data_IF_991348916700
#
_entry.id   IF_991348916700
#
_cell.length_a   1.000
_cell.length_b   1.000
_cell.length_c   1.000
_cell.angle_alpha   90.00
_cell.angle_beta   90.00
_cell.angle_gamma   90.00
#
_symmetry.space_group_name_H-M   'P 1'
#
loop_
_entity.id
_entity.type
_entity.pdbx_description
1 polymer ?
#
# COMPACT_ATOMS: atom_id res chain seq x y z
N UNK A 1 -6.62 -8.68 -3.24
CA UNK A 1 -5.21 -9.24 -3.25
C UNK A 1 -5.01 -8.92 -4.93
N UNK A 2 -3.61 -8.79 -5.36
CA UNK A 2 -3.14 -7.95 -6.44
C UNK A 2 -1.91 -8.48 -6.71
N UNK A 3 -1.77 -9.23 -7.92
CA UNK A 3 -0.31 -9.60 -8.05
C UNK A 3 0.22 -9.38 -9.32
N UNK A 4 1.57 -9.83 -9.33
CA UNK A 4 2.27 -9.80 -10.40
C UNK A 4 3.07 -11.35 -10.80
N UNK A 5 4.01 -11.33 -11.68
CA UNK A 5 4.68 -12.98 -11.62
C UNK A 5 5.73 -13.06 -10.45
N UNK A 6 6.11 -12.29 -10.32
CA UNK A 6 7.04 -12.12 -9.15
C UNK A 6 6.29 -11.78 -7.03
N UNK A 7 5.54 -10.89 -7.51
CA UNK A 7 4.93 -10.68 -6.17
C UNK A 7 3.43 -10.71 -5.67
N UNK A 8 2.63 -10.69 -4.77
CA UNK A 8 1.37 -10.35 -4.34
C UNK A 8 1.17 -9.44 -3.39
N UNK A 9 0.56 -8.72 -3.42
CA UNK A 9 0.06 -7.41 -2.34
C UNK A 9 -1.38 -7.57 -1.74
N UNK A 10 -1.30 -7.20 -0.69
CA UNK A 10 -2.69 -7.21 -0.29
C UNK A 10 -2.78 -6.63 1.45
N UNK A 11 -3.37 -5.52 1.15
CA UNK A 11 -4.54 -4.93 0.39
C UNK A 11 -4.52 -5.05 -0.95
N UNK A 12 -5.35 -4.53 -2.02
CA UNK A 12 -5.17 -4.36 -3.52
C UNK A 12 -5.51 -2.64 -3.51
N UNK A 13 -5.99 -1.98 -2.60
CA UNK A 13 -6.07 -0.69 -3.24
C UNK A 13 -5.81 -0.15 -1.01
N UNK A 14 -5.30 0.83 -0.85
CA UNK A 14 -4.79 1.13 0.15
C UNK A 14 -6.05 2.33 1.14
N UNK A 15 -6.66 1.76 2.03
CA UNK A 15 -7.49 2.28 2.62
C UNK A 15 -6.78 3.33 3.56
N UNK A 16 -7.44 4.48 3.76
CA UNK A 16 -7.18 4.88 4.74
C UNK A 16 -8.69 5.75 5.56
N UNK A 17 -8.30 5.26 7.17
CA UNK A 17 -9.49 6.26 7.71
C UNK A 17 -9.31 7.97 7.93
N UNK A 18 -9.77 8.58 7.36
CA UNK A 18 -9.42 10.09 7.25
C UNK A 18 -10.02 10.55 7.79
N UNK A 19 -9.18 11.62 9.21
CA UNK A 19 -9.73 12.45 9.51
C UNK A 19 -8.69 13.67 9.95
N UNK A 20 -9.01 14.85 10.01
CA UNK A 20 -8.77 16.22 9.78
C UNK A 20 -7.71 16.14 11.10
N UNK A 21 -6.40 16.51 10.91
CA UNK A 21 -5.46 16.90 11.98
C UNK A 21 -4.48 15.60 12.74
N UNK A 22 -5.29 14.07 11.63
CA UNK A 22 -4.44 13.03 12.47
C UNK A 22 -4.02 12.65 11.33
N UNK A 23 -2.82 11.84 11.71
CA UNK A 23 -2.42 10.57 11.00
C UNK A 23 -2.81 9.01 10.73
N UNK A 24 -2.93 8.43 9.76
CA UNK A 24 -3.28 7.23 9.79
C UNK A 24 -2.20 6.51 9.18
N UNK A 25 -2.76 5.09 9.08
CA UNK A 25 -1.72 4.45 8.46
C UNK A 25 -2.44 2.49 8.23
N UNK A 26 -1.70 2.11 6.82
CA UNK A 26 -2.45 1.25 6.26
C UNK A 26 -1.12 0.64 6.01
N UNK A 27 -1.33 -1.10 6.55
CA UNK A 27 -0.25 -2.39 6.41
C UNK A 27 -0.22 -2.66 4.83
N UNK A 28 0.77 -2.42 4.04
CA UNK A 28 0.32 -3.87 2.93
C UNK A 28 1.36 -5.04 3.01
N UNK A 29 0.69 -6.22 3.26
CA UNK A 29 2.05 -7.17 2.91
C UNK A 29 2.11 -7.63 1.31
N UNK A 30 3.36 -7.62 1.39
CA UNK A 30 3.70 -8.16 -0.05
C UNK A 30 4.71 -9.58 -0.15
N UNK A 31 4.10 -10.46 -0.81
CA UNK A 31 4.78 -11.98 -0.42
C UNK A 31 5.21 -12.44 -1.98
N UNK A 32 6.28 -12.35 -1.86
CA UNK A 32 7.36 -12.82 -3.01
C UNK A 32 6.99 -14.50 -3.64
N UNK A 33 6.33 -14.48 -4.39
CA UNK A 33 5.86 -15.99 -5.44
C UNK A 33 6.77 -16.51 -5.94
N UNK A 34 8.15 -16.28 -5.90
CA UNK A 34 9.05 -17.24 -6.67
C UNK A 34 10.62 -17.73 -5.67
N UNK A 35 11.03 -18.51 -6.13
CA UNK A 35 11.87 -19.01 -5.97
C UNK A 35 13.40 -18.06 -5.58
N UNK A 36 13.07 -16.76 -6.01
CA UNK A 36 14.38 -15.92 -6.27
C UNK A 36 14.47 -14.71 -5.29
N UNK A 37 15.51 -14.20 -4.84
CA UNK A 37 15.03 -12.90 -4.20
C UNK A 37 14.85 -12.20 -5.01
N UNK A 38 13.88 -10.82 -4.53
CA UNK A 38 13.15 -9.91 -5.06
C UNK A 38 13.21 -8.44 -4.79
N UNK A 39 14.05 -7.92 -4.93
CA UNK A 39 13.87 -6.49 -5.31
C UNK A 39 12.54 -5.76 -5.23
N UNK A 40 12.11 -4.73 -4.61
CA UNK A 40 11.21 -3.87 -4.39
C UNK A 40 11.33 -2.12 -3.99
N UNK A 41 10.18 -1.38 -4.60
CA UNK A 41 10.64 -0.14 -4.52
C UNK A 41 9.42 0.34 -4.62
N UNK A 42 8.56 1.20 -3.51
CA UNK A 42 7.38 1.91 -3.59
C UNK A 42 7.46 3.36 -4.22
N UNK A 43 6.89 3.42 -5.11
CA UNK A 43 6.86 5.06 -5.30
C UNK A 43 5.29 5.48 -5.44
N UNK A 44 5.22 6.73 -4.89
CA UNK A 44 4.00 7.59 -5.18
C UNK A 44 3.72 8.95 -5.53
N UNK A 45 2.55 9.07 -6.20
CA UNK A 45 2.37 10.87 -6.57
C UNK A 45 2.28 11.80 -6.06
N UNK A 46 2.04 11.60 -4.72
CA UNK A 46 2.20 12.22 -3.21
C UNK A 46 3.14 11.89 -2.39
N UNK A 47 4.56 12.06 -2.76
CA UNK A 47 5.64 12.05 -1.90
C UNK A 47 5.48 12.72 -0.64
N UNK A 48 5.32 13.79 -0.10
CA UNK A 48 4.63 15.00 1.06
C UNK A 48 3.75 14.27 1.94
N UNK A 49 2.90 13.59 1.18
CA UNK A 49 1.71 13.02 1.93
C UNK A 49 2.07 12.41 2.39
N UNK A 50 2.63 11.35 2.51
CA UNK A 50 3.13 9.85 2.93
C UNK A 50 3.97 9.70 3.32
N UNK A 51 4.00 8.23 4.24
CA UNK A 51 5.41 8.27 4.96
C UNK A 51 5.46 6.66 4.45
N UNK A 52 6.54 5.83 3.87
CA UNK A 52 6.46 4.51 3.86
C UNK A 52 7.83 4.26 4.54
N UNK A 53 7.82 2.89 4.85
CA UNK A 53 8.36 2.43 5.44
C UNK A 53 8.50 0.47 5.39
N UNK A 54 9.45 0.20 4.92
CA UNK A 54 10.44 0.33 4.35
C UNK A 54 9.86 0.81 3.16
N UNK A 55 10.64 1.62 2.44
CA UNK A 55 10.15 2.30 0.85
C UNK A 55 11.04 1.43 -0.15
N UNK A 56 12.29 0.62 0.23
CA UNK A 56 12.91 -0.03 -0.38
C UNK A 56 12.94 -1.50 0.77
N UNK A 57 13.36 -2.98 -0.51
CA UNK A 57 13.63 -4.19 0.43
C UNK A 57 14.03 -5.16 -0.51
N UNK A 58 14.47 -6.27 0.20
CA UNK A 58 14.50 -7.73 -0.49
C UNK A 58 13.60 -8.30 0.10
N UNK A 59 12.82 -8.87 -0.74
CA UNK A 59 11.82 -10.51 -0.10
C UNK A 59 12.59 -11.28 -0.46
N UNK A 60 13.11 -12.52 0.73
CA UNK A 60 13.53 -13.77 0.23
C UNK A 60 12.46 -14.62 -0.73
N UNK A 61 13.13 -15.73 -1.06
CA UNK A 61 12.26 -16.68 -1.53
C UNK A 61 10.70 -17.26 -1.21
N UNK A 62 9.88 -17.25 -1.31
CA UNK A 62 8.14 -17.58 -0.83
C UNK A 62 8.21 -16.93 0.45
N UNK A 63 8.91 -15.70 1.08
CA UNK A 63 8.83 -14.90 2.22
C UNK A 63 7.81 -13.75 1.84
N UNK A 64 7.50 -13.37 2.96
CA UNK A 64 6.70 -12.03 2.62
C UNK A 64 7.27 -10.89 3.92
N UNK A 65 6.73 -9.16 3.60
CA UNK A 65 7.33 -8.65 4.20
C UNK A 65 5.99 -7.92 4.06
N UNK A 66 6.11 -6.37 5.20
CA UNK A 66 5.11 -5.88 5.84
C UNK A 66 5.51 -4.11 5.44
N UNK A 67 4.70 -2.91 4.10
CA UNK A 67 4.95 -2.41 4.87
C UNK A 67 4.05 -1.08 4.46
N UNK A 68 4.55 -0.22 5.96
CA UNK A 68 3.13 0.84 6.74
C UNK A 68 3.37 1.60 5.77
N UNK A 69 2.72 2.65 5.06
CA UNK A 69 1.98 3.38 4.60
C UNK A 69 1.44 4.45 5.56
N UNK A 70 2.12 5.87 5.94
CA UNK A 70 1.41 6.55 6.78
C UNK A 70 1.22 7.62 5.81
N UNK A 71 -0.43 7.93 6.20
CA UNK A 71 -1.00 9.53 5.69
C UNK A 71 -0.62 10.36 6.75
N UNK A 72 0.45 11.08 6.46
CA UNK A 72 0.69 12.43 7.39
C UNK A 72 -0.60 13.16 7.78
N UNK A 73 -0.79 13.92 8.65
CA UNK A 73 -2.08 14.82 9.03
C UNK A 73 -2.76 15.65 8.14
N UNK A 74 -4.27 15.94 7.65
CA UNK A 74 -3.96 16.73 6.73
C UNK A 74 -5.21 17.79 7.52
N UNK A 75 -5.10 18.93 6.49
CA UNK A 75 -5.81 20.15 7.42
C UNK A 75 -7.27 20.47 6.71
N UNK A 76 -7.25 19.71 5.44
CA UNK A 76 -8.31 19.94 4.38
C UNK A 76 -8.79 18.52 4.31
N UNK A 77 -9.97 18.65 3.78
CA UNK A 77 -10.71 17.17 3.26
C UNK A 77 -10.04 17.23 1.74
N UNK A 78 -10.07 16.03 1.01
CA UNK A 78 -9.99 16.53 -0.80
C UNK A 78 -11.23 16.78 -1.07
N UNK A 79 -11.66 17.32 -2.72
CA UNK A 79 -13.15 17.54 -2.62
C UNK A 79 -13.54 16.37 -2.91
N UNK A 80 -14.85 15.96 -2.84
CA UNK A 80 -16.16 15.08 -2.56
C UNK A 80 -15.12 13.84 -1.84
N UNK A 81 -13.87 13.93 -0.95
CA UNK A 81 -13.58 12.64 -0.36
C UNK A 81 -12.85 11.82 -1.22
N UNK A 82 -12.39 12.22 -2.53
CA UNK A 82 -12.16 11.81 -3.79
C UNK A 82 -10.45 11.66 -3.35
N UNK A 83 -9.57 10.60 -3.51
CA UNK A 83 -8.38 10.85 -3.16
C UNK A 83 -7.62 10.14 -4.98
N UNK A 84 -6.76 10.90 -5.18
CA UNK A 84 -6.47 10.81 -6.87
C UNK A 84 -4.88 10.62 -6.47
N UNK A 85 -4.25 10.18 -5.38
CA UNK A 85 -2.43 9.83 -5.55
C UNK A 85 -2.86 8.03 -5.17
N UNK A 86 -2.09 7.62 -5.98
CA UNK A 86 -1.57 6.32 -6.59
C UNK A 86 -0.27 5.74 -5.79
N UNK A 87 -0.10 4.42 -5.52
CA UNK A 87 1.50 4.34 -5.25
C UNK A 87 1.61 3.26 -6.22
N UNK A 88 2.74 3.34 -7.22
CA UNK A 88 3.73 2.02 -7.74
C UNK A 88 4.63 1.50 -6.78
N UNK A 89 4.49 -0.19 -6.85
CA UNK A 89 5.51 -1.07 -6.96
C UNK A 89 6.26 -1.46 -7.84
N UNK A 90 7.44 -1.34 -7.73
CA UNK A 90 8.14 -2.28 -8.34
C UNK A 90 8.94 -3.37 -8.04
N UNK A 91 9.06 -4.09 -8.63
CA UNK A 91 10.24 -5.01 -8.21
C UNK A 91 10.71 -5.81 -9.20
N UNK A 92 11.97 -6.53 -9.05
CA UNK A 92 12.73 -7.29 -10.01
C UNK A 92 13.70 -8.18 -9.34
N UNK A 93 14.21 -9.12 -9.54
CA UNK A 93 14.66 -10.36 -9.29
C UNK A 93 15.98 -10.12 -9.14
N UNK A 94 16.88 -9.95 -7.56
CA UNK A 94 18.03 -9.63 -7.39
C UNK A 94 18.41 -11.09 -6.97
N UNK A 95 20.06 -10.82 -7.02
CA UNK A 95 21.04 -11.99 -6.64
C UNK A 95 21.09 -12.43 -5.33
N UNK A 96 20.95 -14.10 -5.18
CA UNK A 96 21.18 -14.21 -3.78
C UNK A 96 22.34 -13.54 -3.05
N UNK A 97 21.97 -12.86 -1.93
CA UNK A 97 22.64 -12.24 -0.55
C UNK A 97 23.24 -10.97 -1.21
N UNK A 98 22.03 -10.30 -1.89
CA UNK A 98 22.41 -9.22 -2.19
C UNK A 98 21.54 -8.43 -0.94
N UNK A 99 21.83 -7.24 -0.38
CA UNK A 99 20.97 -6.23 0.72
C UNK A 99 20.52 -5.47 -0.01
N UNK A 100 19.73 -4.75 0.93
CA UNK A 100 18.98 -3.50 0.69
C UNK A 100 19.69 -2.32 0.13
N UNK A 101 20.87 -2.43 1.33
CA UNK A 101 22.12 -1.10 0.63
C UNK A 101 22.81 -1.34 -0.25
N UNK A 102 22.99 -2.44 -0.69
CA UNK A 102 23.99 -2.25 -2.13
C UNK A 102 23.23 -2.71 -3.18
N UNK A 103 22.19 -1.96 -3.25
CA UNK A 103 21.42 -2.22 -4.58
C UNK A 103 21.78 -1.26 -5.49
N UNK A 104 22.58 -1.34 -6.40
CA UNK A 104 23.04 -0.37 -7.36
C UNK A 104 21.70 0.65 -7.74
N UNK A 105 22.31 1.51 -8.36
CA UNK A 105 21.15 2.73 -8.25
C UNK A 105 20.23 2.49 -9.72
N UNK A 106 20.45 1.48 -10.41
CA UNK A 106 19.82 1.49 -11.85
C UNK A 106 18.65 0.47 -11.22
N UNK A 107 18.67 -0.53 -10.39
CA UNK A 107 18.03 -1.69 -9.92
C UNK A 107 16.68 -1.20 -10.54
N UNK A 108 15.86 -0.52 -10.60
CA UNK A 108 14.67 -0.53 -10.18
C UNK A 108 14.75 0.44 -12.14
N UNK A 109 15.62 0.69 -12.61
CA UNK A 109 15.62 1.52 -13.85
C UNK A 109 15.25 0.51 -15.02
N UNK A 110 14.20 0.49 -15.97
CA UNK A 110 14.07 -0.33 -16.86
C UNK A 110 14.80 -0.36 -18.13
N UNK A 111 15.39 0.59 -18.18
CA UNK A 111 16.66 0.98 -19.37
C UNK A 111 18.10 0.11 -19.27
N UNK A 112 18.44 -0.81 -17.69
CA UNK A 112 19.61 -1.47 -17.11
C UNK A 112 19.48 -2.58 -17.70
N UNK A 113 18.83 -2.62 -17.94
CA UNK A 113 18.22 -4.25 -18.79
C UNK A 113 17.58 -5.30 -17.75
N UNK A 114 17.57 -4.62 -16.57
CA UNK A 114 16.59 -5.78 -15.33
C UNK A 114 14.95 -5.76 -15.74
N UNK A 115 14.69 -6.90 -15.33
CA UNK A 115 12.95 -7.03 -16.32
C UNK A 115 12.76 -6.28 -14.44
N UNK A 116 11.47 -5.62 -15.05
CA UNK A 116 10.92 -4.98 -13.94
C UNK A 116 9.55 -5.18 -14.49
N UNK A 117 9.31 -5.36 -13.18
CA UNK A 117 7.42 -5.20 -12.89
C UNK A 117 7.04 -4.68 -12.30
N UNK A 118 5.99 -3.99 -12.47
CA UNK A 118 4.97 -2.86 -11.56
C UNK A 118 3.77 -2.84 -11.19
N UNK A 119 3.27 -2.94 -10.16
CA UNK A 119 1.77 -2.96 -9.27
C UNK A 119 1.74 -1.68 -9.00
N UNK A 120 0.38 -1.10 -9.58
CA UNK A 120 -0.32 0.12 -9.45
C UNK A 120 -1.50 0.41 -8.64
N UNK A 121 -1.06 0.83 -7.45
CA UNK A 121 -2.40 0.82 -6.25
C UNK A 121 -3.11 2.16 -6.00
N UNK A 122 -4.20 1.65 -6.02
CA UNK A 122 -5.28 2.91 -5.73
C UNK A 122 -5.16 3.92 -4.11
N UNK A 123 -5.30 4.56 -3.62
CA UNK A 123 -5.67 5.13 -2.70
C UNK A 123 -7.03 5.21 -2.16
N UNK A 124 -7.92 5.06 -0.94
CA UNK A 124 -8.81 5.37 -0.71
C UNK A 124 -8.93 5.73 0.57
N UNK A 125 -10.17 7.10 1.07
CA UNK A 125 -10.23 7.90 1.91
C UNK A 125 -11.17 7.39 2.90
N UNK A 126 -11.49 7.18 3.89
CA UNK A 126 -13.24 6.13 4.23
C UNK A 126 -12.83 7.35 5.52
N UNK A 127 -14.49 7.66 5.56
CA UNK A 127 -14.62 8.95 6.41
C UNK A 127 -15.22 8.43 7.94
N UNK A 128 -14.71 8.49 8.83
CA UNK A 128 -14.74 8.29 10.31
C UNK A 128 -15.75 9.11 10.87
N UNK A 129 -15.89 10.15 10.47
CA UNK A 129 -17.32 10.89 10.77
C UNK A 129 -18.67 10.45 9.98
N UNK A 130 -18.82 9.63 9.76
CA UNK A 130 -20.10 9.16 9.25
C UNK A 130 -20.94 8.33 10.42
N UNK A 131 -22.43 9.33 10.66
CA UNK A 131 -23.53 8.73 11.52
C UNK A 131 -24.11 7.27 11.15
N UNK A 132 -24.19 7.37 10.59
CA UNK A 132 -24.74 6.29 10.02
C UNK A 132 -24.35 5.57 9.78
N UNK A 133 -24.46 5.52 9.29
CA UNK A 133 -23.58 5.29 8.83
C UNK A 133 -23.17 4.68 8.98
N UNK A 134 -23.60 4.33 8.79
CA UNK A 134 -22.89 4.04 8.45
C UNK A 134 -22.86 2.77 8.22
N UNK A 135 -23.18 3.18 8.28
CA UNK A 135 -22.30 2.63 7.67
C UNK A 135 -22.14 2.01 7.33
N UNK A 136 -22.10 1.89 7.44
CA UNK A 136 -21.53 0.95 6.75
C UNK A 136 -20.79 0.52 6.78
N UNK A 137 -21.74 0.41 7.47
CA UNK A 137 -21.27 0.10 7.21
C UNK A 137 -21.52 -0.68 7.31
N UNK A 138 -21.88 -0.75 8.18
CA UNK A 138 -21.62 -0.93 8.13
C UNK A 138 -21.40 -1.69 8.28
N UNK A 139 -21.83 -1.65 8.61
CA UNK A 139 -21.74 -1.82 9.11
C UNK A 139 -22.01 -2.25 9.03
N UNK A 140 -22.53 -2.12 9.36
CA UNK A 140 -22.60 -1.70 9.41
C UNK A 140 -22.86 -2.77 9.55
N UNK A 141 -22.85 -3.13 10.35
CA UNK A 141 -23.66 -3.09 10.37
C UNK A 141 -23.37 -3.37 10.53
N UNK A 142 -24.04 -3.46 10.70
CA UNK A 142 -24.41 -3.27 11.01
C UNK A 142 -25.34 -3.52 11.20
N UNK A 143 -25.71 -3.57 11.91
CA UNK A 143 -26.01 -3.22 12.13
C UNK A 143 -26.64 -3.77 12.23
N UNK A 144 -26.25 -3.52 12.79
CA UNK A 144 -27.07 -3.76 12.81
C UNK A 144 -27.29 -3.71 13.33
N UNK A 145 -27.53 -3.58 13.38
CA UNK A 145 -27.05 -3.72 13.35
C UNK A 145 -27.68 -4.03 13.27
N UNK A 146 -28.13 -3.72 14.60
CA UNK A 146 -28.32 -4.37 14.23
C UNK A 146 -28.21 -4.59 14.39
N UNK A 147 -28.47 -4.81 15.19
CA UNK A 147 -28.56 -4.34 14.90
C UNK A 147 -29.07 -4.92 15.02
N UNK A 148 -29.36 -4.45 15.73
CA UNK A 148 -28.92 -4.14 15.60
C UNK A 148 -29.29 -4.36 15.14
N UNK A 149 -29.94 -4.31 15.55
CA UNK A 149 -29.55 -4.20 14.94
C UNK A 149 -28.94 -4.49 14.31
N UNK A 150 -29.22 -3.94 15.61
CA UNK A 150 -28.40 -3.43 14.62
C UNK A 150 -28.37 -3.31 13.40
N UNK A 151 -28.34 -3.53 14.42
CA UNK A 151 -27.70 -3.05 13.81
C UNK A 151 -28.07 -3.13 12.91
#
# INVERSE_FOLDING_TARGET
>A
MTASQLISVSPDELRFHFELEKQTFCDLKVLNNTQNHVAFKVKTTSPKKYFVRPNTGVVHPWDSCIIRVTLQAQREYPPDMQCKDKFLLQSTIVSPNTDVDDLPADTFNKESGNSIEELKLRVAYISTASPEGSSEDDASRSSHKLDSSSH
#
